data_IF_222354320101
#
_entry.id   IF_222354320101
#
_cell.length_a   1.000
_cell.length_b   1.000
_cell.length_c   1.000
_cell.angle_alpha   90.00
_cell.angle_beta   90.00
_cell.angle_gamma   90.00
#
_symmetry.space_group_name_H-M   'P 1'
#
loop_
_entity.id
_entity.type
_entity.pdbx_description
1 polymer ?
#
# COMPACT_ATOMS: atom_id res chain seq x y z
N UNK A 1 58.70 8.33 -31.91
CA UNK A 1 59.07 8.49 -30.36
C UNK A 1 58.12 8.45 -29.54
N UNK A 2 57.69 7.82 -28.69
CA UNK A 2 58.35 7.59 -27.32
C UNK A 2 57.03 8.48 -26.74
N UNK A 3 55.58 7.81 -26.35
CA UNK A 3 55.33 7.40 -24.99
C UNK A 3 55.13 8.34 -23.58
N UNK A 4 54.38 8.51 -22.95
CA UNK A 4 53.84 7.90 -21.96
C UNK A 4 52.62 8.45 -21.40
N UNK A 5 51.11 7.96 -21.25
CA UNK A 5 51.08 6.70 -20.31
C UNK A 5 50.55 7.51 -19.11
N UNK A 6 49.76 7.28 -18.60
CA UNK A 6 48.90 7.27 -16.93
C UNK A 6 47.42 7.29 -17.24
N UNK A 7 46.18 6.93 -17.13
CA UNK A 7 46.20 5.41 -16.81
C UNK A 7 45.97 5.22 -15.04
N UNK A 8 45.13 5.00 -14.64
CA UNK A 8 44.84 4.08 -13.32
C UNK A 8 44.89 4.07 -12.25
N UNK A 9 43.46 4.19 -11.79
CA UNK A 9 42.85 3.44 -10.35
C UNK A 9 41.25 3.83 -10.54
N UNK A 10 40.80 3.16 -10.83
CA UNK A 10 40.41 1.44 -10.33
C UNK A 10 40.70 1.03 -8.88
N UNK A 11 39.44 0.87 -8.33
CA UNK A 11 39.32 -0.11 -7.43
C UNK A 11 37.72 -0.13 -6.82
N UNK A 12 36.77 -1.02 -6.77
CA UNK A 12 36.97 -2.36 -6.92
C UNK A 12 35.67 -2.98 -6.31
N UNK A 13 34.92 -3.85 -7.27
CA UNK A 13 34.41 -4.77 -6.52
C UNK A 13 32.60 -4.52 -5.93
N UNK A 14 31.95 -5.44 -5.95
CA UNK A 14 31.34 -7.24 -6.47
C UNK A 14 29.50 -7.10 -7.34
N UNK A 15 30.70 -8.22 -7.67
CA UNK A 15 29.55 -9.21 -8.43
C UNK A 15 28.23 -9.82 -7.82
N UNK A 16 27.43 -10.24 -8.58
CA UNK A 16 26.55 -11.51 -8.10
C UNK A 16 25.49 -11.08 -6.96
N UNK A 17 23.62 -11.18 -7.53
CA UNK A 17 23.21 -12.37 -7.69
C UNK A 17 22.05 -11.83 -8.81
N UNK A 18 22.44 -12.76 -10.00
CA UNK A 18 21.29 -14.20 -10.42
C UNK A 18 19.52 -13.39 -9.88
N UNK A 19 18.81 -13.45 -11.22
CA UNK A 19 17.63 -13.69 -10.82
C UNK A 19 17.28 -14.96 -11.48
N UNK A 20 16.89 -16.21 -10.56
CA UNK A 20 16.82 -17.15 -11.15
C UNK A 20 14.86 -17.48 -11.53
N UNK A 21 14.89 -17.11 -13.67
CA UNK A 21 13.62 -17.92 -13.55
C UNK A 21 13.60 -19.41 -12.90
N UNK A 22 12.76 -19.78 -12.43
CA UNK A 22 12.46 -21.13 -12.10
C UNK A 22 10.58 -20.89 -12.02
N UNK A 23 10.49 -21.53 -13.14
CA UNK A 23 8.97 -22.52 -13.71
C UNK A 23 8.94 -23.44 -12.05
N UNK A 24 7.52 -23.34 -11.59
CA UNK A 24 6.85 -24.21 -10.81
C UNK A 24 5.71 -23.54 -10.99
N UNK A 25 4.48 -23.95 -10.44
CA UNK A 25 4.10 -25.53 -10.88
C UNK A 25 3.96 -26.52 -9.75
N UNK A 26 3.10 -25.88 -8.25
CA UNK A 26 2.38 -26.54 -7.09
C UNK A 26 1.72 -25.27 -6.48
N UNK A 27 0.84 -25.58 -5.81
CA UNK A 27 -0.12 -24.43 -5.56
C UNK A 27 0.53 -24.06 -4.20
N UNK A 28 0.73 -23.05 -4.55
CA UNK A 28 0.34 -22.08 -2.69
C UNK A 28 -0.71 -22.28 -2.22
N UNK A 29 -0.99 -23.14 -1.39
CA UNK A 29 -1.89 -23.30 -0.45
C UNK A 29 -1.80 -21.62 0.28
N UNK A 30 -3.32 -21.19 0.01
CA UNK A 30 -4.10 -20.21 0.01
C UNK A 30 -4.22 -20.46 1.66
N UNK A 31 -3.34 -20.20 2.55
CA UNK A 31 -3.54 -19.80 4.19
C UNK A 31 -4.64 -18.75 3.85
N UNK A 32 -5.97 -19.26 3.50
CA UNK A 32 -6.79 -18.99 4.14
C UNK A 32 -7.13 -18.42 5.49
N UNK A 33 -6.56 -17.43 6.05
CA UNK A 33 -7.48 -16.56 7.37
C UNK A 33 -8.59 -16.45 7.02
N UNK A 34 -9.43 -17.46 6.52
CA UNK A 34 -10.83 -17.54 6.87
C UNK A 34 -10.92 -17.83 8.33
N UNK A 35 -10.96 -16.92 9.02
CA UNK A 35 -11.68 -16.78 10.47
C UNK A 35 -13.30 -17.36 10.07
N UNK A 36 -13.39 -18.59 9.71
CA UNK A 36 -14.38 -19.43 9.93
C UNK A 36 -14.42 -19.39 11.68
N UNK A 37 -15.56 -18.65 11.65
CA UNK A 37 -15.97 -18.77 13.33
C UNK A 37 -16.78 -20.10 13.56
N UNK A 38 -16.31 -21.04 13.47
CA UNK A 38 -17.29 -22.24 13.84
C UNK A 38 -17.04 -21.68 14.77
N UNK A 39 -18.42 -21.70 15.57
CA UNK A 39 -19.20 -21.62 16.68
C UNK A 39 -18.65 -23.12 17.63
N UNK A 40 -17.77 -23.11 18.14
CA UNK A 40 -17.37 -23.72 18.96
C UNK A 40 -17.98 -22.81 20.53
N UNK A 41 -18.87 -23.12 20.47
CA UNK A 41 -19.65 -23.22 21.68
C UNK A 41 -18.66 -23.74 22.95
N UNK A 42 -17.49 -22.49 23.45
CA UNK A 42 -16.89 -22.89 24.56
C UNK A 42 -18.23 -22.31 25.33
N UNK A 43 -18.93 -23.44 25.77
CA UNK A 43 -19.24 -22.96 27.38
C UNK A 43 -17.90 -22.53 28.23
N UNK A 44 -17.21 -21.18 28.38
CA UNK A 44 -17.14 -20.63 29.24
C UNK A 44 -17.80 -20.61 30.19
N UNK A 45 -17.67 -21.94 31.35
CA UNK A 45 -17.92 -21.67 32.66
C UNK A 45 -17.78 -20.38 33.15
N UNK A 46 -18.49 -19.65 32.72
CA UNK A 46 -18.24 -18.38 33.91
C UNK A 46 -18.61 -18.80 35.36
N UNK A 47 -17.97 -19.00 36.37
CA UNK A 47 -17.86 -18.82 37.24
C UNK A 47 -18.46 -17.42 37.44
N UNK A 48 -19.82 -17.62 37.97
CA UNK A 48 -21.00 -16.35 38.32
C UNK A 48 -20.29 -15.92 39.11
N UNK A 49 -19.17 -15.11 39.58
CA UNK A 49 -19.12 -14.02 40.64
C UNK A 49 -20.34 -12.93 40.62
N UNK A 50 -20.93 -13.49 41.42
CA UNK A 50 -22.23 -12.69 42.19
C UNK A 50 -21.01 -11.23 42.48
N UNK A 51 -21.41 -10.30 42.17
CA UNK A 51 -21.22 -8.72 41.95
C UNK A 51 -21.87 -8.30 42.99
N UNK A 52 -21.86 -7.69 44.03
CA UNK A 52 -23.32 -6.98 44.48
C UNK A 52 -23.77 -6.05 43.89
N UNK A 53 -24.72 -5.47 44.29
CA UNK A 53 -24.97 -3.62 43.84
C UNK A 53 -24.35 -2.86 44.01
N UNK A 54 -23.30 -3.08 45.07
CA UNK A 54 -22.79 -1.63 45.52
C UNK A 54 -21.25 -1.59 44.74
N UNK A 55 -20.83 -3.03 44.22
CA UNK A 55 -19.68 -3.49 43.40
C UNK A 55 -20.34 -3.31 42.22
N UNK A 56 -20.89 -3.67 41.30
CA UNK A 56 -21.41 -3.11 39.93
C UNK A 56 -21.73 -1.68 39.97
N UNK A 57 -22.02 -1.00 41.04
CA UNK A 57 -22.11 0.06 40.72
C UNK A 57 -20.74 1.07 40.73
N UNK A 58 -19.81 0.67 41.41
CA UNK A 58 -18.87 1.32 41.20
C UNK A 58 -18.09 1.02 40.62
N UNK A 59 -17.98 -0.35 39.82
CA UNK A 59 -17.41 -0.73 38.88
C UNK A 59 -17.58 0.39 37.86
N UNK A 60 -19.20 0.31 37.13
CA UNK A 60 -19.88 1.30 36.44
C UNK A 60 -19.14 2.66 36.66
N UNK A 61 -18.97 3.25 37.72
CA UNK A 61 -18.55 4.74 38.19
C UNK A 61 -17.00 5.15 37.66
N UNK A 62 -16.16 3.91 38.14
CA UNK A 62 -14.76 3.66 37.90
C UNK A 62 -15.10 3.90 35.94
N UNK A 63 -15.65 3.00 35.27
CA UNK A 63 -15.84 2.74 33.58
C UNK A 63 -15.89 4.17 33.30
N UNK A 64 -17.36 4.84 33.53
CA UNK A 64 -17.36 6.22 33.56
C UNK A 64 -16.44 7.00 33.48
N UNK A 65 -15.50 6.97 34.25
CA UNK A 65 -14.44 8.03 34.68
C UNK A 65 -13.03 7.57 33.86
N UNK A 66 -12.72 6.41 33.29
CA UNK A 66 -12.17 6.09 32.48
C UNK A 66 -11.77 7.00 31.50
N UNK A 67 -10.47 7.69 30.35
CA UNK A 67 -10.69 8.57 29.47
C UNK A 67 -11.59 7.97 28.44
N UNK A 68 -11.06 6.57 28.27
CA UNK A 68 -11.66 5.85 26.94
C UNK A 68 -13.25 5.14 27.39
N UNK A 69 -14.03 5.93 28.44
CA UNK A 69 -15.08 5.12 28.98
C UNK A 69 -15.94 4.46 27.64
N UNK A 70 -16.26 5.19 26.77
CA UNK A 70 -17.18 4.91 25.84
C UNK A 70 -16.91 2.92 24.40
N UNK A 71 -15.24 3.03 24.77
CA UNK A 71 -15.07 1.70 24.68
C UNK A 71 -15.65 0.81 25.02
N UNK A 72 -15.76 0.37 26.71
CA UNK A 72 -15.97 -0.35 27.13
C UNK A 72 -17.60 -0.52 27.59
N UNK A 73 -18.56 -0.18 26.24
CA UNK A 73 -20.01 -0.92 25.93
C UNK A 73 -20.22 -1.95 26.34
N UNK A 74 -19.41 -3.27 26.05
CA UNK A 74 -19.72 -4.49 26.21
C UNK A 74 -20.04 -4.95 27.71
N UNK A 75 -18.63 -4.57 28.38
CA UNK A 75 -18.71 -4.17 30.03
C UNK A 75 -19.76 -3.74 30.86
N UNK A 76 -19.75 -2.21 30.41
CA UNK A 76 -20.73 -1.51 31.20
C UNK A 76 -22.61 -1.97 30.98
N UNK A 77 -22.42 -2.41 29.76
CA UNK A 77 -24.16 -2.89 29.41
C UNK A 77 -24.19 -4.15 30.65
N UNK A 78 -23.19 -5.57 30.42
CA UNK A 78 -23.27 -6.46 31.51
C UNK A 78 -23.84 -5.91 33.08
N UNK A 79 -22.69 -4.89 33.78
CA UNK A 79 -23.26 -4.11 34.80
C UNK A 79 -24.34 -3.68 34.96
N UNK A 80 -24.93 -2.79 33.66
CA UNK A 80 -26.32 -2.07 33.37
C UNK A 80 -27.23 -3.44 34.08
N UNK A 81 -27.10 -4.42 33.04
CA UNK A 81 -27.63 -5.77 33.59
C UNK A 81 -28.06 -6.40 34.70
N UNK A 82 -26.97 -7.36 35.22
CA UNK A 82 -27.21 -6.80 36.92
C UNK A 82 -27.16 -6.54 37.69
N UNK A 83 -26.51 -4.58 37.75
CA UNK A 83 -27.65 -3.81 38.79
C UNK A 83 -28.86 -3.54 38.66
N UNK A 84 -29.47 -3.83 37.25
CA UNK A 84 -31.15 -3.30 36.99
C UNK A 84 -32.13 -4.76 37.60
N UNK A 85 -31.28 -5.73 37.11
CA UNK A 85 -31.76 -6.94 37.80
C UNK A 85 -31.74 -7.05 39.55
N UNK A 86 -31.20 -6.83 39.91
CA UNK A 86 -31.20 -6.43 41.61
C UNK A 86 -31.83 -5.75 41.78
N UNK A 87 -31.95 -4.43 41.48
CA UNK A 87 -32.62 -3.26 41.60
C UNK A 87 -34.08 -3.88 41.61
N UNK A 88 -34.39 -4.61 40.57
CA UNK A 88 -36.00 -4.76 40.11
C UNK A 88 -36.29 -6.20 41.19
N UNK A 89 -35.58 -7.27 41.60
CA UNK A 89 -35.99 -8.30 42.30
C UNK A 89 -36.11 -7.23 43.46
N UNK A 90 -35.53 -6.83 44.66
CA UNK A 90 -35.62 -5.72 45.47
C UNK A 90 -36.90 -5.35 45.34
N UNK A 91 -37.03 -4.05 44.86
CA UNK A 91 -38.47 -3.29 44.29
C UNK A 91 -39.45 -4.97 44.41
N UNK A 92 -39.64 -5.68 43.69
CA UNK A 92 -41.03 -6.84 44.01
C UNK A 92 -40.62 -7.38 45.52
N UNK A 93 -39.76 -8.02 45.65
CA UNK A 93 -39.88 -8.75 47.23
C UNK A 93 -40.69 -7.61 48.03
N UNK A 94 -40.02 -5.90 48.18
CA UNK A 94 -40.71 -4.87 48.85
C UNK A 94 -42.18 -5.46 48.64
N UNK A 95 -42.55 -5.55 47.36
CA UNK A 95 -44.29 -5.21 46.70
C UNK A 95 -44.33 -6.35 47.08
N UNK A 96 -44.15 -7.85 47.47
CA UNK A 96 -44.75 -9.08 47.66
C UNK A 96 -44.82 -8.71 50.13
N UNK A 97 -44.13 -7.67 50.45
CA UNK A 97 -43.70 -8.04 51.72
C UNK A 97 -45.36 -6.91 51.69
N UNK A 98 -45.05 -5.61 50.70
CA UNK A 98 -46.44 -4.89 51.15
C UNK A 98 -47.84 -5.29 51.39
N UNK A 99 -47.50 -6.40 50.10
CA UNK A 99 -49.04 -7.03 49.78
C UNK A 99 -49.58 -7.96 50.87
N UNK A 100 -48.46 -8.59 51.55
CA UNK A 100 -48.82 -9.66 52.39
C UNK A 100 -49.35 -9.02 53.59
N UNK A 101 -48.73 -8.02 54.25
CA UNK A 101 -49.07 -6.87 55.25
C UNK A 101 -50.47 -6.47 55.26
N UNK A 102 -51.27 -7.15 53.96
CA UNK A 102 -52.85 -6.78 53.93
C UNK A 102 -52.74 -5.53 52.88
N UNK A 103 -51.83 -4.95 52.64
CA UNK A 103 -51.91 -3.78 51.65
C UNK A 103 -52.60 -4.06 50.29
N UNK A 104 -53.54 -3.32 49.92
CA UNK A 104 -53.55 -3.63 47.85
C UNK A 104 -52.49 -2.94 47.76
N UNK A 105 -51.76 -4.16 46.45
CA UNK A 105 -50.89 -4.00 45.84
C UNK A 105 -50.75 -2.66 44.85
N UNK A 106 -52.25 -2.26 44.04
CA UNK A 106 -52.23 -1.06 43.67
C UNK A 106 -51.89 0.13 44.14
N UNK A 107 -51.79 0.35 45.48
CA UNK A 107 -51.36 1.23 46.82
C UNK A 107 -49.65 1.47 47.10
N UNK A 108 -49.27 0.55 46.07
CA UNK A 108 -47.69 0.15 46.28
C UNK A 108 -46.51 1.56 45.74
N UNK A 109 -45.76 1.61 46.98
CA UNK A 109 -44.33 2.75 46.69
C UNK A 109 -43.66 2.40 47.19
N UNK A 110 -42.66 2.28 46.10
CA UNK A 110 -41.04 2.16 46.61
C UNK A 110 -40.38 2.47 45.42
N UNK A 111 -38.99 3.22 45.92
CA UNK A 111 -37.74 4.02 44.73
C UNK A 111 -36.50 3.53 45.90
N UNK A 112 -36.36 2.53 44.97
CA UNK A 112 -34.98 1.60 45.35
C UNK A 112 -33.59 2.80 45.75
N UNK A 113 -32.86 2.71 47.00
CA UNK A 113 -32.27 3.67 47.37
C UNK A 113 -30.75 4.43 46.21
N UNK A 114 -30.74 3.55 45.48
CA UNK A 114 -29.59 3.50 44.18
C UNK A 114 -30.03 3.49 42.99
N UNK A 115 -31.44 3.89 43.07
CA UNK A 115 -32.16 3.82 41.43
C UNK A 115 -31.62 5.47 41.12
N UNK A 116 -31.66 6.36 42.12
CA UNK A 116 -30.96 7.97 41.30
C UNK A 116 -29.69 7.49 40.62
N UNK A 117 -28.63 7.14 41.68
CA UNK A 117 -27.49 6.52 41.01
C UNK A 117 -27.22 6.12 40.04
N UNK A 118 -28.04 4.52 39.81
CA UNK A 118 -27.74 4.06 38.79
C UNK A 118 -28.28 4.80 37.35
N UNK A 119 -29.35 5.07 37.14
CA UNK A 119 -29.77 6.45 36.44
C UNK A 119 -28.68 7.15 35.71
N UNK A 120 -28.28 8.17 36.77
CA UNK A 120 -27.15 8.78 36.16
C UNK A 120 -26.15 8.11 35.62
N UNK A 121 -25.75 6.97 36.13
CA UNK A 121 -24.35 6.56 35.79
C UNK A 121 -25.12 5.88 34.41
N UNK A 122 -25.72 5.35 34.13
CA UNK A 122 -26.26 5.00 32.90
C UNK A 122 -26.41 6.28 31.46
N UNK A 123 -26.54 7.25 32.10
CA UNK A 123 -26.98 8.61 31.05
C UNK A 123 -25.83 9.04 30.73
N UNK A 124 -24.50 9.20 32.41
CA UNK A 124 -23.84 9.61 31.80
C UNK A 124 -22.72 8.60 31.11
N UNK A 125 -22.77 7.53 30.85
CA UNK A 125 -22.14 6.37 29.97
C UNK A 125 -22.65 6.39 28.67
N UNK A 126 -23.60 7.19 27.64
CA UNK A 126 -24.19 7.11 27.25
C UNK A 126 -24.22 8.02 26.23
N UNK A 127 -23.90 9.10 27.06
CA UNK A 127 -23.17 10.02 26.23
C UNK A 127 -21.68 10.56 26.16
N UNK A 128 -20.76 9.32 27.18
CA UNK A 128 -19.37 9.20 27.08
C UNK A 128 -19.66 8.53 25.69
N UNK A 129 -20.37 7.19 25.38
CA UNK A 129 -20.18 6.20 24.41
C UNK A 129 -20.51 7.15 22.96
N UNK A 130 -21.73 7.88 23.24
CA UNK A 130 -22.02 8.48 21.78
C UNK A 130 -21.03 9.59 22.10
N UNK A 131 -20.35 10.47 22.21
CA UNK A 131 -19.09 11.12 21.99
C UNK A 131 -18.28 10.22 21.53
N UNK A 132 -17.76 9.14 22.20
CA UNK A 132 -16.59 8.01 21.16
C UNK A 132 -16.82 7.64 20.10
N UNK A 133 -18.66 7.18 19.65
CA UNK A 133 -19.15 6.68 18.66
C UNK A 133 -18.72 7.73 17.44
N UNK A 134 -19.24 9.09 17.35
CA UNK A 134 -19.02 10.01 16.91
C UNK A 134 -17.58 10.57 16.70
N UNK A 135 -16.37 10.26 17.76
CA UNK A 135 -15.22 10.35 17.54
C UNK A 135 -14.45 9.30 16.62
N UNK A 136 -14.89 8.26 16.78
CA UNK A 136 -14.19 7.22 16.27
C UNK A 136 -15.08 7.50 14.35
N UNK A 137 -15.82 7.83 14.14
CA UNK A 137 -16.88 8.18 12.64
C UNK A 137 -15.87 9.08 12.35
N UNK A 138 -15.77 9.95 12.70
CA UNK A 138 -14.91 11.10 12.29
C UNK A 138 -13.65 10.94 11.84
N UNK A 139 -12.85 10.41 12.98
CA UNK A 139 -11.59 9.98 12.49
C UNK A 139 -11.69 9.06 11.57
N UNK A 140 -12.23 8.01 11.26
CA UNK A 140 -12.81 6.89 10.26
C UNK A 140 -13.01 8.08 8.92
N UNK A 141 -13.70 8.99 8.50
CA UNK A 141 -13.67 9.84 7.79
C UNK A 141 -12.78 10.61 7.59
N UNK A 142 -11.81 10.88 8.09
CA UNK A 142 -10.61 11.60 7.66
C UNK A 142 -9.44 10.61 7.22
N UNK A 143 -9.04 9.27 7.53
CA UNK A 143 -8.50 8.53 7.16
C UNK A 143 -8.94 8.14 5.48
N UNK A 144 -10.78 8.10 5.52
CA UNK A 144 -10.99 7.59 4.24
C UNK A 144 -10.68 8.75 3.36
N UNK A 145 -10.80 9.63 3.45
CA UNK A 145 -10.23 11.41 2.51
C UNK A 145 -9.07 11.07 2.59
N UNK A 146 -8.03 10.52 3.58
CA UNK A 146 -6.58 11.04 3.41
C UNK A 146 -6.11 9.67 2.15
N UNK A 147 -6.85 8.00 2.29
CA UNK A 147 -6.82 7.16 1.66
C UNK A 147 -6.76 7.22 0.02
N UNK A 148 -7.97 7.69 0.05
CA UNK A 148 -8.33 8.73 -1.14
C UNK A 148 -7.66 9.50 -1.87
N UNK A 149 -7.20 10.23 -1.20
CA UNK A 149 -6.19 11.48 -1.93
C UNK A 149 -4.70 10.58 -1.81
N UNK A 150 -4.64 9.59 -2.07
CA UNK A 150 -3.06 8.69 -1.48
C UNK A 150 -3.36 7.95 -3.25
N UNK A 151 -4.78 7.42 -3.03
CA UNK A 151 -4.74 6.56 -4.14
C UNK A 151 -4.83 7.44 -5.90
N UNK A 152 -5.24 8.89 -5.55
CA UNK A 152 -5.29 9.83 -6.78
C UNK A 152 -3.37 9.66 -6.93
N UNK A 153 -2.77 9.88 -5.62
CA UNK A 153 -1.25 10.41 -6.22
C UNK A 153 -0.77 9.38 -7.11
N UNK A 154 -0.97 8.48 -6.63
CA UNK A 154 -0.55 7.13 -6.91
C UNK A 154 -1.18 6.78 -8.18
N UNK A 155 -2.21 6.93 -8.82
CA UNK A 155 -3.04 7.23 -10.21
C UNK A 155 -2.31 8.55 -10.89
N UNK A 156 -2.01 9.40 -10.79
CA UNK A 156 -1.49 10.55 -11.01
C UNK A 156 0.14 10.29 -11.49
N UNK A 157 0.51 9.36 -10.82
CA UNK A 157 2.20 8.42 -10.66
C UNK A 157 2.45 7.87 -12.21
N UNK A 158 1.62 7.41 -12.63
CA UNK A 158 1.29 6.91 -13.90
C UNK A 158 0.56 7.32 -15.42
N UNK A 159 -0.24 8.37 -14.49
CA UNK A 159 -0.82 9.00 -15.81
C UNK A 159 -0.24 10.28 -16.46
N UNK A 160 0.00 10.97 -15.33
CA UNK A 160 0.46 12.20 -15.29
C UNK A 160 1.64 12.89 -15.37
N UNK A 161 2.96 12.04 -15.33
CA UNK A 161 4.15 12.13 -14.38
C UNK A 161 4.91 13.34 -15.54
N UNK A 162 5.52 14.29 -15.20
CA UNK A 162 6.41 15.36 -15.60
C UNK A 162 7.70 14.55 -15.98
N UNK A 163 8.08 14.57 -16.92
CA UNK A 163 9.42 14.32 -17.26
C UNK A 163 10.22 14.82 -16.38
N UNK A 164 11.49 13.94 -15.88
CA UNK A 164 12.49 14.09 -14.44
C UNK A 164 11.70 13.49 -13.37
N UNK A 165 10.74 13.00 -12.90
CA UNK A 165 9.78 13.12 -11.87
C UNK A 165 10.40 11.15 -11.11
N UNK A 166 10.97 11.42 -10.25
CA UNK A 166 11.64 10.69 -9.42
C UNK A 166 10.66 9.04 -8.95
N UNK A 167 10.19 8.56 -9.90
CA UNK A 167 9.21 7.34 -10.01
C UNK A 167 8.94 6.59 -8.63
N UNK A 168 10.57 6.10 -8.43
CA UNK A 168 10.55 5.39 -7.33
C UNK A 168 10.80 5.58 -5.98
N UNK A 169 10.82 7.03 -6.01
CA UNK A 169 11.25 8.30 -4.70
C UNK A 169 9.39 7.57 -4.23
N UNK A 170 8.71 8.62 -5.39
CA UNK A 170 7.19 8.61 -5.28
C UNK A 170 6.39 7.71 -4.81
N UNK A 171 6.41 6.13 -5.46
CA UNK A 171 5.91 5.42 -5.09
C UNK A 171 6.39 4.65 -4.04
N UNK A 172 7.32 4.59 -3.14
CA UNK A 172 7.82 4.38 -2.12
C UNK A 172 6.88 5.43 -0.92
N UNK A 173 6.92 6.24 -1.34
CA UNK A 173 6.26 7.56 -0.27
C UNK A 173 4.76 7.17 -0.58
N UNK A 174 4.12 7.22 -1.50
CA UNK A 174 2.92 6.61 -1.42
C UNK A 174 2.65 5.02 -0.87
N UNK A 175 3.82 4.20 -0.89
CA UNK A 175 3.63 2.79 -0.23
C UNK A 175 3.68 3.01 1.54
N UNK A 176 4.31 3.99 1.93
CA UNK A 176 4.93 4.30 2.91
C UNK A 176 3.11 4.87 3.70
N UNK A 177 2.91 6.35 3.36
CA UNK A 177 2.00 6.82 3.62
C UNK A 177 0.69 6.14 3.83
N UNK A 178 0.14 4.81 2.85
CA UNK A 178 -0.55 4.15 2.52
C UNK A 178 -0.55 3.11 4.08
N UNK A 179 0.47 2.79 4.09
CA UNK A 179 0.50 2.00 5.37
C UNK A 179 0.31 2.55 6.89
N UNK A 180 0.85 3.37 7.26
CA UNK A 180 0.47 4.85 7.77
C UNK A 180 -0.84 5.07 8.03
N UNK A 181 -1.67 5.28 7.00
CA UNK A 181 -2.95 5.73 7.00
C UNK A 181 -3.48 4.57 7.97
N UNK A 182 -4.84 5.74 9.11
CA UNK A 182 -5.46 5.02 9.97
C UNK A 182 -6.83 4.24 9.69
N UNK A 183 -7.42 3.67 10.06
CA UNK A 183 -8.08 2.89 9.92
C UNK A 183 -9.36 3.42 9.34
N UNK A 184 -10.38 2.97 8.72
CA UNK A 184 -11.28 3.16 7.56
C UNK A 184 -12.75 2.30 7.81
N UNK A 185 -13.85 3.12 7.44
CA UNK A 185 -14.95 2.11 8.32
C UNK A 185 -15.12 0.76 7.01
N UNK A 186 -15.44 -0.82 7.60
CA UNK A 186 -15.32 -1.79 7.26
C UNK A 186 -16.18 -1.90 5.92
N UNK A 187 -17.52 -1.03 5.71
CA UNK A 187 -17.99 -1.19 4.63
C UNK A 187 -17.11 -0.34 3.20
N UNK A 188 -16.13 0.45 3.77
CA UNK A 188 -15.44 1.36 2.24
C UNK A 188 -13.79 0.71 2.74
N UNK A 189 -13.25 -0.34 3.26
CA UNK A 189 -12.57 -0.91 3.24
C UNK A 189 -11.68 -1.98 2.28
N UNK A 190 -12.59 -2.75 1.74
CA UNK A 190 -12.81 -3.42 0.41
C UNK A 190 -12.60 -3.19 -0.75
N UNK A 191 -13.48 -1.69 -0.76
CA UNK A 191 -13.45 -0.81 -2.40
C UNK A 191 -12.15 -0.16 -2.37
N UNK A 192 -11.47 0.90 -1.25
CA UNK A 192 -10.34 1.24 -1.23
C UNK A 192 -8.75 0.57 -1.16
N UNK A 193 -8.96 -0.75 -0.62
CA UNK A 193 -7.97 -1.73 -0.66
C UNK A 193 -7.82 -2.06 -2.66
N UNK A 194 -9.07 -2.59 -2.69
CA UNK A 194 -8.84 -2.96 -4.49
C UNK A 194 -8.25 -1.86 -5.56
N UNK A 195 -8.90 -0.57 -5.02
CA UNK A 195 -8.96 0.68 -5.84
C UNK A 195 -7.29 1.09 -5.98
N UNK A 196 -6.41 0.99 -4.41
CA UNK A 196 -5.37 1.10 -4.51
C UNK A 196 -4.52 0.21 -4.99
N UNK A 197 -4.75 -1.05 -5.25
CA UNK A 197 -3.64 -2.24 -5.79
C UNK A 197 -4.17 -2.55 -7.36
N UNK A 198 -4.85 -2.17 -7.42
CA UNK A 198 -5.54 -1.99 -8.92
C UNK A 198 -4.14 -0.58 -9.55
N UNK A 199 -4.50 0.41 -8.60
CA UNK A 199 -3.80 1.74 -9.38
C UNK A 199 -2.25 1.04 -9.50
N UNK A 200 -1.44 0.60 -8.17
CA UNK A 200 -0.56 -0.71 -7.97
C UNK A 200 0.07 -0.85 -9.01
N UNK A 201 -0.66 -2.05 -9.22
CA UNK A 201 -0.78 -2.75 -10.92
C UNK A 201 -0.41 -2.35 -12.07
N UNK A 202 -1.35 -1.18 -12.41
CA UNK A 202 -1.23 0.07 -13.29
C UNK A 202 -0.08 0.33 -13.12
N UNK A 203 0.53 1.01 -12.34
CA UNK A 203 1.54 1.88 -12.32
C UNK A 203 3.19 0.62 -12.53
N UNK A 204 3.00 -0.13 -11.96
CA UNK A 204 4.07 -1.40 -12.83
C UNK A 204 3.50 -2.11 -13.81
N UNK A 205 2.69 -2.19 -14.55
CA UNK A 205 2.73 -2.18 -15.71
C UNK A 205 2.85 -1.03 -16.90
N UNK A 206 2.97 0.01 -16.42
CA UNK A 206 3.54 1.39 -17.43
C UNK A 206 5.12 1.02 -17.08
N UNK A 207 5.85 0.67 -15.77
CA UNK A 207 7.45 0.24 -16.22
C UNK A 207 8.00 -0.49 -17.18
N UNK A 208 7.21 -1.68 -16.74
CA UNK A 208 7.44 -2.63 -18.03
C UNK A 208 7.72 -2.25 -19.26
N UNK A 209 5.62 -1.58 -19.49
CA UNK A 209 5.95 -0.91 -20.67
C UNK A 209 7.07 -0.15 -21.81
N UNK A 210 7.43 0.69 -20.45
CA UNK A 210 8.29 1.64 -20.77
C UNK A 210 9.58 0.81 -20.94
N UNK A 211 9.88 0.00 -20.16
CA UNK A 211 10.88 -0.60 -20.51
C UNK A 211 11.20 -1.57 -21.90
N UNK A 212 10.40 -1.95 -22.00
CA UNK A 212 9.77 -2.71 -23.63
C UNK A 212 10.24 -1.71 -24.87
N UNK A 213 9.49 -0.60 -24.86
CA UNK A 213 9.96 0.64 -25.46
C UNK A 213 11.38 0.89 -25.62
N UNK A 214 11.64 0.98 -24.76
CA UNK A 214 13.05 1.48 -25.03
C UNK A 214 14.19 0.53 -25.61
N UNK A 215 13.72 -0.99 -24.53
CA UNK A 215 14.41 -1.86 -25.77
C UNK A 215 14.13 -1.76 -27.23
N UNK A 216 12.88 -1.92 -27.34
CA UNK A 216 13.05 -1.83 -28.86
C UNK A 216 13.15 -0.87 -29.82
N UNK A 217 13.33 0.30 -28.95
CA UNK A 217 13.73 1.89 -29.42
C UNK A 217 15.69 1.47 -29.81
N UNK A 218 15.94 0.77 -28.50
CA UNK A 218 17.30 0.46 -28.58
C UNK A 218 17.79 -0.71 -29.97
N UNK A 219 16.62 -1.73 -30.27
CA UNK A 219 17.03 -2.82 -30.96
C UNK A 219 17.09 -2.04 -32.41
N UNK A 220 15.94 -1.23 -32.50
CA UNK A 220 15.92 -0.43 -34.17
C UNK A 220 17.14 0.25 -34.29
N UNK A 221 17.65 1.27 -33.26
CA UNK A 221 19.12 2.03 -33.46
C UNK A 221 20.19 1.11 -33.74
N UNK A 222 19.91 -0.38 -33.13
CA UNK A 222 21.08 -0.97 -33.29
C UNK A 222 20.95 -1.38 -34.78
N UNK A 223 19.88 -1.29 -35.14
CA UNK A 223 19.53 -2.26 -36.86
C UNK A 223 20.05 -0.99 -37.63
N UNK A 224 19.84 0.43 -37.61
CA UNK A 224 19.84 1.28 -38.12
C UNK A 224 21.76 1.36 -38.28
N UNK A 225 22.43 1.21 -37.06
CA UNK A 225 23.93 1.18 -36.97
C UNK A 225 24.54 0.10 -38.03
N UNK A 226 23.79 -0.98 -38.01
CA UNK A 226 24.17 -1.99 -38.59
C UNK A 226 24.19 -2.26 -40.05
N UNK A 227 22.90 -1.25 -40.69
CA UNK A 227 22.82 -0.93 -42.11
C UNK A 227 24.02 0.19 -42.82
N UNK A 228 24.12 1.19 -42.07
CA UNK A 228 25.38 1.79 -41.49
C UNK A 228 25.98 1.22 -42.30
N UNK A 229 26.65 0.51 -41.09
CA UNK A 229 28.17 -0.58 -40.98
C UNK A 229 28.41 -1.25 -42.72
N UNK A 230 26.84 -2.08 -42.50
CA UNK A 230 27.13 -2.79 -43.96
C UNK A 230 26.92 -1.77 -45.28
N UNK A 231 26.37 -0.54 -45.53
CA UNK A 231 26.86 0.18 -46.38
C UNK A 231 28.09 0.34 -46.16
N UNK A 232 28.78 1.01 -45.66
CA UNK A 232 30.36 1.12 -45.54
C UNK A 232 31.14 0.14 -45.64
N UNK A 233 30.64 -1.45 -45.86
CA UNK A 233 31.38 -2.04 -46.42
C UNK A 233 31.34 -2.37 -47.60
N UNK A 234 30.39 -2.28 -47.94
CA UNK A 234 30.02 -1.96 -49.71
C UNK A 234 31.00 -1.05 -50.28
N UNK A 235 31.23 -0.09 -49.66
CA UNK A 235 31.66 1.49 -50.34
C UNK A 235 33.49 1.13 -50.44
N UNK A 236 33.76 -0.10 -49.03
CA UNK A 236 35.09 -0.51 -49.69
C UNK A 236 35.55 -1.52 -50.58
N UNK A 237 34.61 -1.72 -51.41
CA UNK A 237 34.71 -2.36 -52.65
C UNK A 237 34.16 -1.40 -53.97
N UNK A 238 33.86 0.03 -54.08
CA UNK A 238 33.09 0.61 -54.87
C UNK A 238 34.19 1.25 -55.31
N UNK A 239 34.71 0.72 -56.86
CA UNK A 239 35.32 0.91 -57.73
C UNK A 239 35.51 2.42 -58.18
N UNK A 240 34.83 3.23 -57.81
CA UNK A 240 34.83 4.87 -57.96
C UNK A 240 35.62 5.60 -56.69
N UNK A 241 36.62 5.87 -56.00
CA UNK A 241 36.87 6.21 -55.13
C UNK A 241 36.49 7.49 -54.55
N UNK A 242 36.30 8.52 -55.79
CA UNK A 242 35.04 9.40 -55.50
C UNK A 242 34.35 9.77 -55.14
N UNK A 243 33.30 8.40 -55.38
CA UNK A 243 32.04 8.01 -55.16
C UNK A 243 31.75 7.40 -53.49
N UNK A 244 32.55 6.56 -53.28
CA UNK A 244 33.04 5.83 -52.25
C UNK A 244 33.22 7.20 -51.21
N UNK A 245 34.26 7.93 -51.00
CA UNK A 245 34.60 8.70 -50.11
C UNK A 245 32.56 9.86 -50.01
N UNK A 246 32.31 10.57 -51.29
CA UNK A 246 31.03 11.17 -51.07
C UNK A 246 30.33 10.70 -50.38
N UNK A 247 30.36 9.05 -50.31
CA UNK A 247 28.84 8.22 -49.88
C UNK A 247 29.03 7.93 -48.13
N UNK A 248 30.79 7.76 -47.94
CA UNK A 248 31.14 7.85 -46.56
C UNK A 248 31.02 8.69 -45.78
N UNK A 249 31.12 10.15 -46.48
CA UNK A 249 31.09 11.44 -45.66
C UNK A 249 29.00 11.68 -45.26
N UNK A 250 28.17 10.69 -46.12
CA UNK A 250 26.84 10.54 -45.98
C UNK A 250 26.66 10.04 -44.63
N UNK A 251 27.23 8.80 -45.13
CA UNK A 251 26.93 7.54 -43.83
C UNK A 251 27.77 8.43 -42.21
N UNK A 252 28.95 8.77 -42.42
CA UNK A 252 29.41 10.18 -40.93
C UNK A 252 27.78 10.60 -40.65
N UNK A 253 27.59 11.24 -41.26
CA UNK A 253 26.16 12.22 -41.47
C UNK A 253 25.14 11.31 -40.68
N UNK A 254 24.51 10.18 -41.09
CA UNK A 254 23.54 9.63 -41.10
C UNK A 254 24.20 9.00 -39.42
N UNK A 255 25.44 8.59 -39.24
CA UNK A 255 25.60 8.06 -37.75
C UNK A 255 25.48 9.37 -36.34
N UNK A 256 25.66 10.56 -37.19
CA UNK A 256 25.83 11.35 -35.69
C UNK A 256 24.31 12.18 -36.13
N UNK A 257 23.54 12.10 -37.06
CA UNK A 257 21.76 12.40 -36.66
C UNK A 257 20.97 11.25 -36.34
N UNK A 258 21.59 10.13 -36.95
CA UNK A 258 20.30 8.94 -36.92
C UNK A 258 20.90 7.53 -35.41
N UNK A 259 21.73 7.35 -35.44
CA UNK A 259 22.31 6.66 -34.33
C UNK A 259 22.07 7.31 -33.05
N UNK A 260 21.09 7.21 -32.24
CA UNK A 260 20.42 7.45 -31.34
C UNK A 260 21.24 6.45 -30.54
N UNK A 261 21.27 6.25 -29.04
CA UNK A 261 21.73 5.41 -28.22
C UNK A 261 21.12 3.57 -28.70
N UNK A 262 21.84 3.09 -28.02
CA UNK A 262 21.91 1.99 -28.22
C UNK A 262 21.81 1.22 -26.92
N UNK A 263 21.77 -0.10 -26.27
CA UNK A 263 22.35 -0.38 -25.25
C UNK A 263 23.61 -0.67 -25.25
N UNK A 264 24.17 -0.24 -23.75
CA UNK A 264 25.63 -0.49 -23.89
C UNK A 264 26.33 -1.02 -24.54
N UNK A 265 26.42 -2.59 -24.25
CA UNK A 265 27.20 -3.65 -24.59
C UNK A 265 27.55 -3.21 -26.54
N UNK A 266 26.59 -2.71 -27.26
CA UNK A 266 26.75 -2.52 -28.53
C UNK A 266 27.05 -1.26 -29.02
N UNK A 267 27.49 0.08 -28.10
CA UNK A 267 27.86 1.04 -28.54
C UNK A 267 29.25 1.20 -28.51
N UNK A 268 30.24 0.88 -28.04
CA UNK A 268 31.33 0.88 -28.26
C UNK A 268 31.90 0.12 -29.69
N UNK A 269 30.90 -1.39 -29.85
CA UNK A 269 31.66 -2.24 -30.79
C UNK A 269 30.76 -1.85 -32.27
N UNK A 270 29.57 -1.16 -32.22
CA UNK A 270 29.50 -0.51 -33.43
C UNK A 270 29.93 0.38 -33.92
N UNK A 271 30.21 1.37 -33.09
CA UNK A 271 31.40 2.53 -33.66
C UNK A 271 32.91 2.22 -34.24
N UNK A 272 33.45 1.11 -33.38
CA UNK A 272 35.10 0.50 -33.75
C UNK A 272 34.75 0.10 -34.65
N UNK A 273 33.80 -0.94 -35.14
CA UNK A 273 33.60 -1.78 -36.68
C UNK A 273 33.01 -0.69 -37.60
N UNK A 274 32.40 0.30 -37.68
CA UNK A 274 31.85 1.77 -38.22
C UNK A 274 33.30 2.40 -39.01
N UNK A 275 33.94 2.47 -37.67
CA UNK A 275 35.23 3.57 -37.70
C UNK A 275 36.81 2.62 -38.60
N UNK A 276 36.71 1.80 -37.89
CA UNK A 276 37.92 0.57 -38.92
C UNK A 276 37.07 0.54 -40.58
N UNK A 277 35.98 0.51 -41.03
CA UNK A 277 35.64 0.24 -42.76
C UNK A 277 35.83 1.64 -43.10
N UNK A 278 35.70 2.81 -42.40
CA UNK A 278 35.88 4.32 -42.86
C UNK A 278 37.51 4.29 -43.29
N UNK A 279 38.50 4.37 -42.25
CA UNK A 279 39.41 4.28 -42.14
C UNK A 279 40.10 3.84 -43.77
N UNK A 280 39.92 2.39 -43.70
CA UNK A 280 40.05 1.59 -44.85
C UNK A 280 39.72 1.96 -46.03
N UNK A 281 38.49 2.63 -46.51
CA UNK A 281 38.33 3.32 -47.22
C UNK A 281 39.09 4.92 -47.62
N UNK A 282 39.21 5.14 -46.84
CA UNK A 282 39.97 7.05 -46.19
C UNK A 282 41.82 6.44 -47.18
N UNK A 283 42.33 4.82 -46.76
CA UNK A 283 43.82 4.62 -47.01
C UNK A 283 43.67 4.23 -48.77
N UNK A 284 42.50 3.75 -49.39
CA UNK A 284 41.99 3.78 -50.95
C UNK A 284 42.84 5.30 -51.96
N UNK A 285 42.59 6.26 -51.11
CA UNK A 285 43.32 7.28 -51.73
C UNK A 285 44.35 7.97 -52.03
N UNK A 286 44.94 7.22 -50.51
CA UNK A 286 46.19 7.69 -50.50
C UNK A 286 47.40 6.71 -51.52
#
# INVERSE_FOLDING_TARGET
MITENNLSENEENKNSNEIPQEKTSEPVESQDESTHHEETEHEEEHEEVEISLADALKEMEKIINAPNAGEDFKKFNQLKEKASHYIHDEVEDKKHEYAEAGNAPENFSYEHPSQAKFSALVNIFREKHDAYQKGQEEEQKKNLEHRQTIIERLKNLYTNSEPGTNLFKSIREIKEDWSKAGQVAKSEFKILNNNYFHHLNQFYQMLDLNKEFLEQEYSHNLEKRQHIIERAKQLEHEPVIQKALNELQYLHKLWKEEAEPVAEEFREKTWEEFKEISNKIHERKS
#
